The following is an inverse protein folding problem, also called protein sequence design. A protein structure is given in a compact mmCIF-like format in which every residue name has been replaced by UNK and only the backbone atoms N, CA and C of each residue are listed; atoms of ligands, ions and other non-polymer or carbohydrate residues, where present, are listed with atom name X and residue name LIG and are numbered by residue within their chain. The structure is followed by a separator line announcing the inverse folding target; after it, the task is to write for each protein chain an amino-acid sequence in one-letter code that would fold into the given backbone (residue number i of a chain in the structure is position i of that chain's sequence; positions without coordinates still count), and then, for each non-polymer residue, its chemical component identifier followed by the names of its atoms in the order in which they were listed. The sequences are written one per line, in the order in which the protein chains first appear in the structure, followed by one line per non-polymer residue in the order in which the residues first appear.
data_IF_929963043708
#
_entry.id   IF_929963043708
#
_cell.length_a   1.000
_cell.length_b   1.000
_cell.length_c   1.000
_cell.angle_alpha   90.00
_cell.angle_beta   90.00
_cell.angle_gamma   90.00
#
_symmetry.space_group_name_H-M   'P 1'
#
loop_
_entity.id
_entity.type
_entity.pdbx_description
1 polymer ?
#
# COMPACT_ATOMS: atom_id res chain seq x y z
N UNK A 1 3.36 -43.27 11.55
CA UNK A 1 2.29 -42.83 10.59
C UNK A 1 2.66 -41.09 10.37
N UNK A 2 3.28 -41.36 9.50
CA UNK A 2 4.06 -39.62 9.40
C UNK A 2 2.91 -38.73 9.12
N UNK A 3 2.50 -37.72 10.30
CA UNK A 3 1.69 -36.57 10.03
C UNK A 3 2.58 -35.55 8.68
N UNK A 4 2.07 -35.67 7.44
CA UNK A 4 2.53 -34.36 6.85
C UNK A 4 1.74 -32.91 7.39
N UNK A 5 2.87 -32.66 7.87
CA UNK A 5 2.33 -30.86 8.82
C UNK A 5 1.95 -30.04 7.27
N UNK A 6 0.78 -29.80 7.07
CA UNK A 6 0.20 -28.97 6.14
C UNK A 6 0.34 -27.46 6.71
N UNK A 7 1.37 -27.09 5.71
CA UNK A 7 2.11 -25.72 5.91
C UNK A 7 0.47 -24.79 5.82
N UNK A 8 0.19 -24.21 6.52
CA UNK A 8 -1.03 -23.01 6.61
C UNK A 8 0.02 -21.58 5.45
N UNK A 9 -0.59 -21.38 3.65
CA UNK A 9 -0.17 -20.46 3.31
C UNK A 9 -0.60 -19.07 4.28
N UNK A 10 -0.26 -18.93 5.32
CA UNK A 10 -0.85 -17.53 5.77
C UNK A 10 -0.17 -16.65 4.87
N UNK A 11 -1.19 -15.68 3.98
CA UNK A 11 -0.54 -14.63 3.48
C UNK A 11 -0.90 -12.94 4.38
N UNK A 12 0.86 -12.77 4.73
CA UNK A 12 0.79 -11.70 5.63
C UNK A 12 0.57 -10.43 4.31
N UNK A 13 -0.88 -9.47 4.81
CA UNK A 13 -1.22 -8.75 4.17
C UNK A 13 -0.56 -7.67 5.37
N UNK A 14 0.32 -6.58 5.66
CA UNK A 14 0.66 -5.95 6.00
C UNK A 14 -0.34 -4.25 6.12
N UNK A 15 -1.22 -4.35 6.97
CA UNK A 15 -2.13 -3.50 6.82
C UNK A 15 -1.32 -2.44 7.80
N UNK A 16 -1.32 -1.18 6.88
CA UNK A 16 -1.14 0.58 7.61
C UNK A 16 -2.03 1.42 7.78
N UNK A 17 -2.35 1.84 8.46
CA UNK A 17 -3.51 2.78 8.98
C UNK A 17 -2.69 4.53 9.03
N UNK A 18 -3.10 5.60 7.73
CA UNK A 18 -2.29 6.33 7.62
C UNK A 18 -3.25 7.42 8.05
N UNK A 19 -3.09 8.22 8.59
CA UNK A 19 -4.24 9.39 8.44
C UNK A 19 -3.24 10.65 8.38
N UNK A 20 -3.90 11.46 7.34
CA UNK A 20 -3.52 12.71 7.27
C UNK A 20 -4.89 13.66 7.49
N UNK A 21 -4.33 14.78 8.27
CA UNK A 21 -4.97 15.84 9.04
C UNK A 21 -3.85 17.20 8.00
N UNK A 22 -5.18 17.93 7.23
CA UNK A 22 -4.56 19.03 6.94
C UNK A 22 -5.52 19.89 7.83
N UNK A 23 -5.48 21.72 7.95
CA UNK A 23 -6.09 22.48 8.88
C UNK A 23 -7.47 22.28 8.69
N UNK A 24 -8.35 22.08 7.69
CA UNK A 24 -9.72 21.58 7.03
C UNK A 24 -10.81 20.41 6.66
N UNK A 25 -9.64 19.40 6.68
CA UNK A 25 -10.13 18.34 6.45
C UNK A 25 -9.02 17.15 7.07
N UNK A 26 -9.48 16.32 7.73
CA UNK A 26 -8.92 14.66 7.95
C UNK A 26 -8.97 13.64 6.90
N UNK A 27 -8.11 13.04 5.94
CA UNK A 27 -8.40 12.56 5.19
C UNK A 27 -7.45 10.75 5.87
N UNK A 28 -8.24 9.55 6.22
CA UNK A 28 -7.88 8.48 6.58
C UNK A 28 -7.35 7.83 4.77
N UNK A 29 -6.34 7.01 5.28
CA UNK A 29 -5.77 6.26 4.01
C UNK A 29 -5.38 5.28 4.79
N UNK A 30 -6.12 3.95 4.35
CA UNK A 30 -5.98 2.10 4.70
C UNK A 30 -4.88 1.93 3.15
N UNK A 31 -3.65 1.37 3.55
CA UNK A 31 -2.76 1.19 2.84
C UNK A 31 -2.51 -0.35 3.24
N UNK A 32 -2.80 -1.07 2.34
CA UNK A 32 -2.76 -2.49 1.69
C UNK A 32 -1.36 -2.98 1.32
N UNK A 33 -0.20 -3.39 1.58
CA UNK A 33 0.78 -3.92 1.06
C UNK A 33 0.51 -5.76 0.91
N UNK A 34 1.02 -6.24 -0.42
CA UNK A 34 1.16 -7.31 -0.77
C UNK A 34 2.66 -8.26 0.42
N UNK A 35 2.67 -9.25 0.69
CA UNK A 35 3.76 -10.14 1.33
C UNK A 35 5.52 -9.38 1.34
N UNK A 36 5.73 -8.95 0.07
CA UNK A 36 6.91 -8.70 -0.56
C UNK A 36 7.07 -6.89 -0.48
N UNK A 37 5.68 -6.54 -0.17
CA UNK A 37 5.43 -5.01 -0.50
C UNK A 37 5.59 -4.52 -1.67
N UNK A 38 5.35 -5.62 -2.83
CA UNK A 38 5.76 -5.41 -4.16
C UNK A 38 4.58 -4.77 -4.45
N UNK A 39 3.30 -4.49 -4.08
CA UNK A 39 2.39 -3.92 -4.51
C UNK A 39 1.71 -3.27 -3.56
N UNK A 40 1.20 -2.49 -3.32
CA UNK A 40 0.21 -1.04 -2.20
C UNK A 40 -1.29 -0.82 -3.04
N UNK A 41 -2.02 -1.07 -2.16
CA UNK A 41 -2.97 -0.41 -2.54
C UNK A 41 -3.65 0.55 -1.26
N UNK A 42 -4.39 1.90 -1.78
CA UNK A 42 -4.68 2.50 -1.05
C UNK A 42 -5.85 3.30 -0.93
N UNK A 43 -6.80 2.46 -0.07
CA UNK A 43 -8.19 3.24 0.20
C UNK A 43 -8.43 4.39 1.31
N UNK A 44 -9.57 4.64 0.94
CA UNK A 44 -10.12 5.67 2.16
C UNK A 44 -10.95 5.15 2.95
N UNK A 45 -11.73 5.90 3.81
CA UNK A 45 -12.98 5.45 5.05
C UNK A 45 -14.11 4.71 4.24
N UNK A 46 -14.29 5.29 3.18
CA UNK A 46 -15.53 4.72 2.25
C UNK A 46 -15.17 3.76 1.43
N UNK A 47 -13.63 2.61 1.60
CA UNK A 47 -13.13 1.65 0.74
C UNK A 47 -13.37 2.13 -0.64
N UNK A 48 -12.61 3.60 -1.02
CA UNK A 48 -13.04 3.85 -2.35
C UNK A 48 -11.63 3.97 -2.94
N UNK A 49 -11.21 3.17 -3.29
CA UNK A 49 -9.78 3.37 -4.46
C UNK A 49 -9.10 4.83 -4.34
N UNK A 50 -8.28 5.10 -3.56
CA UNK A 50 -7.16 5.94 -3.98
C UNK A 50 -5.98 6.64 -4.57
N UNK A 51 -5.41 5.48 -4.28
CA UNK A 51 -4.35 4.87 -5.22
C UNK A 51 -3.99 3.79 -5.27
N UNK A 52 -3.14 3.48 -6.22
CA UNK A 52 -2.27 1.91 -6.24
C UNK A 52 -1.28 1.98 -6.68
N UNK A 53 -0.55 1.34 -6.76
CA UNK A 53 1.37 1.11 -7.09
C UNK A 53 1.46 -0.02 -7.08
N UNK A 54 2.99 -0.63 -8.25
CA UNK A 54 3.39 -1.67 -8.08
C UNK A 54 4.84 -1.67 -8.53
N UNK A 55 5.70 -1.85 -7.84
CA UNK A 55 7.05 -1.94 -7.88
C UNK A 55 7.44 -3.51 -8.60
N UNK A 56 8.70 -3.68 -9.20
CA UNK A 56 9.40 -4.60 -10.02
C UNK A 56 10.07 -5.20 -8.64
N UNK A 57 10.47 -6.26 -8.45
CA UNK A 57 11.72 -7.17 -7.73
C UNK A 57 12.64 -5.95 -7.02
N UNK A 58 13.68 -5.08 -7.81
CA UNK A 58 14.38 -4.06 -6.91
C UNK A 58 14.14 -3.09 -7.19
N UNK A 59 12.46 -2.36 -6.73
CA UNK A 59 11.82 -1.17 -6.01
C UNK A 59 11.70 -0.01 -6.94
N UNK A 60 11.80 -0.42 -8.63
CA UNK A 60 11.44 0.31 -9.42
C UNK A 60 9.96 0.50 -10.02
N UNK A 61 9.51 1.49 -9.98
CA UNK A 61 7.79 1.51 -10.28
C UNK A 61 7.58 1.30 -11.62
N UNK A 62 6.63 0.20 -11.27
CA UNK A 62 6.10 -0.08 -12.83
C UNK A 62 4.56 0.54 -13.12
N UNK A 63 4.11 0.63 -12.10
CA UNK A 63 2.36 1.10 -12.31
C UNK A 63 2.28 2.26 -10.88
N UNK A 64 1.73 3.37 -11.51
CA UNK A 64 1.22 4.30 -10.50
C UNK A 64 -0.45 4.70 -11.01
N UNK A 65 -1.12 4.13 -10.62
CA UNK A 65 -2.97 4.44 -10.88
C UNK A 65 -3.62 5.10 -9.76
N UNK A 66 -4.62 6.25 -10.02
CA UNK A 66 -5.17 6.71 -9.25
C UNK A 66 -5.69 7.94 -9.64
N UNK A 67 -6.96 8.30 -9.22
CA UNK A 67 -8.52 8.63 -9.50
C UNK A 67 -8.01 10.38 -9.92
N UNK A 68 -7.16 10.48 -8.72
CA UNK A 68 -6.61 12.45 -8.89
C UNK A 68 -4.85 12.25 -8.98
N UNK A 69 -4.59 12.97 -9.86
CA UNK A 69 -3.28 13.50 -9.64
C UNK A 69 -2.12 13.63 -8.47
N UNK A 70 -3.58 14.84 -7.56
CA UNK A 70 -2.60 15.70 -6.71
C UNK A 70 -2.60 14.58 -5.42
N UNK A 71 -4.07 13.84 -4.99
CA UNK A 71 -3.85 12.43 -4.27
C UNK A 71 -2.92 11.62 -4.06
N UNK A 72 -2.36 10.88 -5.75
CA UNK A 72 -1.55 10.13 -5.53
C UNK A 72 -0.38 10.64 -5.28
N UNK A 73 0.49 11.73 -6.21
CA UNK A 73 1.48 12.45 -5.23
C UNK A 73 1.49 12.99 -3.85
N UNK A 74 0.43 13.25 -3.34
CA UNK A 74 0.80 13.05 -2.02
C UNK A 74 1.18 11.92 -1.04
N UNK A 75 1.76 10.71 -1.46
CA UNK A 75 1.81 9.52 -1.02
C UNK A 75 3.38 9.78 -0.80
N UNK A 76 3.95 9.56 0.31
CA UNK A 76 5.07 9.90 0.88
C UNK A 76 6.15 8.35 0.80
N UNK A 77 5.40 7.44 1.57
CA UNK A 77 6.09 6.24 1.51
C UNK A 77 5.91 5.69 0.59
N UNK A 78 6.30 4.84 0.14
CA UNK A 78 6.39 3.94 -1.34
C UNK A 78 7.17 2.74 -0.92
N UNK A 79 8.37 1.91 -1.88
CA UNK A 79 8.74 0.84 -2.12
C UNK A 79 9.30 0.05 -0.57
N UNK A 80 9.31 -0.59 0.30
CA UNK A 80 9.27 -1.15 1.43
C UNK A 80 9.52 -0.34 2.57
N UNK A 81 8.28 0.73 2.35
CA UNK A 81 7.92 1.75 3.43
C UNK A 81 8.90 2.57 3.95
N UNK A 82 9.98 2.86 2.57
CA UNK A 82 10.95 3.94 2.62
C UNK A 82 10.48 5.91 2.13
N UNK A 83 10.79 6.66 2.23
CA UNK A 83 10.68 7.66 1.49
C UNK A 83 11.20 7.88 -0.04
N UNK A 84 10.39 8.19 -1.06
CA UNK A 84 11.16 8.40 -1.66
C UNK A 84 11.87 10.21 -2.32
N UNK A 85 12.95 10.06 -2.57
CA UNK A 85 13.40 11.42 -3.09
C UNK A 85 12.37 12.29 -4.31
N UNK A 86 12.40 13.34 -4.84
CA UNK A 86 11.40 13.47 -5.98
C UNK A 86 12.67 13.97 -7.09
#
# INVERSE_FOLDING_TARGET
TNKAKQQANTLHIGTHILSETSENNTQTRYQLSSHLKANTLELNDQAQVVSYECYCPYGATTLIAGKNKTQVQQKRYRYTGKERDD
#
